data_IF_573988662779
#
_entry.id   IF_573988662779
#
_cell.length_a   1.000
_cell.length_b   1.000
_cell.length_c   1.000
_cell.angle_alpha   90.00
_cell.angle_beta   90.00
_cell.angle_gamma   90.00
#
_symmetry.space_group_name_H-M   'P 1'
#
loop_
_entity.id
_entity.type
_entity.pdbx_description
1 polymer ?
#
# COMPACT_ATOMS: atom_id res chain seq x y z
N UNK A 1 9.62 -7.92 -24.37
CA UNK A 1 9.03 -7.48 -22.92
C UNK A 1 10.43 -6.75 -22.20
N UNK A 2 10.04 -5.60 -21.58
CA UNK A 2 11.44 -5.20 -20.93
C UNK A 2 12.04 -5.74 -19.50
N UNK A 3 12.81 -6.40 -19.38
CA UNK A 3 13.30 -7.32 -18.49
C UNK A 3 13.01 -6.27 -17.34
N UNK A 4 12.30 -5.56 -16.22
CA UNK A 4 11.93 -4.67 -15.04
C UNK A 4 12.59 -5.75 -13.85
N UNK A 5 13.76 -5.28 -13.06
CA UNK A 5 13.72 -5.97 -11.99
C UNK A 5 13.21 -6.01 -11.47
N UNK A 6 13.10 -7.17 -10.12
CA UNK A 6 11.97 -7.40 -9.57
C UNK A 6 11.64 -6.40 -8.60
N UNK A 7 10.47 -5.43 -8.31
CA UNK A 7 9.61 -4.52 -7.13
C UNK A 7 10.09 -5.31 -6.18
N UNK A 8 11.43 -5.08 -5.18
CA UNK A 8 11.31 -5.95 -3.84
C UNK A 8 11.06 -4.51 -3.18
N UNK A 9 10.64 -3.55 -3.40
CA UNK A 9 10.38 -2.42 -1.85
C UNK A 9 9.04 -1.95 -2.23
N UNK A 10 8.35 -1.92 -1.08
CA UNK A 10 6.88 -1.27 -1.84
C UNK A 10 6.85 0.13 -1.01
N UNK A 11 7.03 1.02 -1.59
CA UNK A 11 6.68 2.70 -0.56
C UNK A 11 4.77 2.76 -0.50
N UNK A 12 4.35 3.56 0.07
CA UNK A 12 3.15 3.85 0.26
C UNK A 12 3.15 5.34 0.93
N UNK A 13 2.39 6.04 0.27
CA UNK A 13 2.20 7.60 1.13
C UNK A 13 0.94 7.72 1.24
N UNK A 14 0.46 8.69 2.47
CA UNK A 14 -0.79 8.45 3.12
C UNK A 14 -1.33 7.33 3.32
N UNK A 15 -1.13 6.32 3.92
CA UNK A 15 -1.45 4.84 4.36
C UNK A 15 -2.84 5.01 5.18
N UNK A 16 -2.89 5.85 5.40
CA UNK A 16 -4.29 6.16 7.06
C UNK A 16 -5.02 6.56 6.22
N UNK A 17 -5.00 6.85 4.60
CA UNK A 17 -6.63 7.09 3.90
C UNK A 17 -6.66 5.72 3.46
N UNK A 18 -5.96 4.99 3.20
CA UNK A 18 -6.54 3.28 2.91
C UNK A 18 -6.98 2.61 3.62
N UNK A 19 -7.99 1.77 2.84
CA UNK A 19 -8.54 0.46 3.55
C UNK A 19 -7.57 -0.37 3.51
N UNK A 20 -7.41 -1.48 5.04
CA UNK A 20 -6.84 -2.59 4.90
C UNK A 20 -6.44 -3.17 3.17
N UNK A 21 -7.60 -3.65 2.63
CA UNK A 21 -7.97 -4.32 1.22
C UNK A 21 -6.87 -3.48 0.39
N UNK A 22 -6.77 -2.33 0.43
CA UNK A 22 -6.50 -1.66 -0.74
C UNK A 22 -4.65 -2.15 -0.63
N UNK A 23 -4.03 -1.74 0.97
CA UNK A 23 -2.83 -2.15 0.36
C UNK A 23 -2.60 -3.24 0.67
N UNK A 24 -3.42 -4.07 1.26
CA UNK A 24 -2.65 -5.84 0.75
C UNK A 24 -2.56 -6.11 -0.96
N UNK A 25 -3.47 -5.35 -2.02
CA UNK A 25 -3.58 -5.65 -3.20
C UNK A 25 -2.22 -5.87 -3.34
N UNK A 26 -1.22 -4.68 -3.68
CA UNK A 26 0.84 -4.02 -4.06
C UNK A 26 1.27 -5.88 -2.68
N UNK A 27 0.95 -6.04 -1.86
CA UNK A 27 1.52 -6.67 -0.86
C UNK A 27 1.47 -8.48 -1.30
N UNK A 28 0.42 -8.45 -2.14
CA UNK A 28 0.28 -9.90 -3.16
C UNK A 28 1.17 -10.17 -3.39
N UNK A 29 2.42 -9.15 -4.43
CA UNK A 29 3.12 -9.68 -4.95
C UNK A 29 4.24 -10.45 -4.59
N UNK A 30 4.86 -11.68 -5.39
CA UNK A 30 5.65 -12.22 -4.95
C UNK A 30 7.14 -11.56 -4.59
N UNK A 31 7.40 -10.79 -5.28
CA UNK A 31 8.49 -10.38 -5.38
C UNK A 31 9.12 -9.13 -4.30
N UNK A 32 8.15 -8.59 -3.45
CA UNK A 32 8.53 -7.43 -2.62
C UNK A 32 8.24 -8.21 -1.31
N UNK A 33 9.55 -7.86 -0.64
CA UNK A 33 10.58 -8.52 0.41
C UNK A 33 10.28 -6.99 1.50
N UNK A 34 10.18 -5.98 1.36
CA UNK A 34 10.00 -4.66 2.49
C UNK A 34 8.96 -4.04 1.97
N UNK A 35 8.26 -3.62 3.24
CA UNK A 35 7.08 -2.60 2.62
C UNK A 35 7.22 -1.05 3.42
N UNK A 36 7.35 -0.26 3.22
CA UNK A 36 7.23 0.92 4.32
C UNK A 36 6.16 1.81 3.83
N UNK A 37 4.45 2.42 4.96
CA UNK A 37 3.66 2.87 4.57
C UNK A 37 4.30 4.24 5.54
N UNK A 38 4.05 4.96 4.89
CA UNK A 38 3.94 6.47 5.29
C UNK A 38 2.04 7.04 5.98
N UNK A 39 1.99 8.01 6.73
CA UNK A 39 0.86 8.72 6.72
C UNK A 39 0.72 9.66 8.11
N UNK A 40 0.11 10.12 8.19
CA UNK A 40 -0.30 10.73 9.62
C UNK A 40 -1.82 10.74 10.29
N UNK A 41 -1.47 9.85 11.58
CA UNK A 41 -2.44 9.45 12.11
C UNK A 41 -3.94 10.17 12.77
N UNK A 42 -3.61 11.61 12.95
CA UNK A 42 -4.39 12.63 12.64
C UNK A 42 -5.24 13.10 11.84
N UNK A 43 -4.88 12.67 10.44
CA UNK A 43 -5.85 12.88 9.71
C UNK A 43 -6.99 12.02 9.57
N UNK A 44 -7.66 12.40 8.09
CA UNK A 44 -9.43 11.38 7.75
C UNK A 44 -8.50 10.15 7.74
N UNK A 45 -9.86 9.37 8.75
CA UNK A 45 -9.52 7.98 8.02
C UNK A 45 -9.57 7.99 6.69
N UNK A 46 -9.43 6.29 6.28
CA UNK A 46 -10.09 5.47 4.67
C UNK A 46 -11.37 5.66 4.87
N UNK A 47 -12.36 6.43 3.89
CA UNK A 47 -13.56 6.84 3.70
C UNK A 47 -14.17 5.10 3.25
N UNK A 48 -14.97 4.58 3.90
CA UNK A 48 -15.90 3.31 3.88
C UNK A 48 -17.51 3.72 3.60
N UNK A 49 -17.96 3.39 2.53
CA UNK A 49 -19.34 3.46 2.27
C UNK A 49 -19.74 1.91 2.77
N UNK A 50 -20.38 1.82 3.85
CA UNK A 50 -21.27 1.13 4.55
C UNK A 50 -22.78 1.67 4.85
N UNK A 51 -23.91 0.70 4.73
CA UNK A 51 -24.98 0.74 4.68
C UNK A 51 -25.92 0.60 5.94
#
# INVERSE_FOLDING_TARGET
MRNVAPLETLVMDEAVQLKECESAIPLQFPAIKHAILFGDECELPAMVESK
#
